data_IF_714057698210
#
_entry.id   IF_714057698210
#
_cell.length_a   1.000
_cell.length_b   1.000
_cell.length_c   1.000
_cell.angle_alpha   90.00
_cell.angle_beta   90.00
_cell.angle_gamma   90.00
#
_symmetry.space_group_name_H-M   'P 1'
#
loop_
_entity.id
_entity.type
_entity.pdbx_description
1 polymer ?
#
# COMPACT_ATOMS: atom_id res chain seq x y z
N UNK A 1 15.51 -4.14 11.98
CA UNK A 1 14.68 -6.06 10.92
C UNK A 1 13.50 -5.66 10.74
N UNK A 2 12.86 -5.22 9.70
CA UNK A 2 12.39 -6.07 8.68
C UNK A 2 10.79 -6.85 9.42
N UNK A 3 9.91 -5.59 9.96
CA UNK A 3 8.30 -6.43 10.03
C UNK A 3 8.07 -6.44 9.14
N UNK A 4 8.03 -6.00 7.54
CA UNK A 4 7.25 -6.54 6.58
C UNK A 4 7.72 -7.89 6.02
N UNK A 5 8.94 -8.74 6.40
CA UNK A 5 9.27 -10.09 5.93
C UNK A 5 8.74 -11.32 6.90
N UNK A 6 8.13 -11.10 8.30
CA UNK A 6 7.41 -11.96 9.19
C UNK A 6 6.10 -11.92 8.53
N UNK A 7 5.42 -10.97 8.46
CA UNK A 7 4.03 -10.83 8.07
C UNK A 7 3.27 -10.82 6.86
N UNK A 8 4.10 -11.19 6.11
CA UNK A 8 3.76 -11.25 4.58
C UNK A 8 3.56 -12.61 3.81
N UNK A 9 3.34 -13.78 4.10
CA UNK A 9 3.05 -14.94 3.66
C UNK A 9 2.47 -14.70 2.69
N UNK A 10 2.72 -15.19 1.18
CA UNK A 10 2.13 -14.98 -0.14
C UNK A 10 1.01 -16.23 -0.32
N UNK A 11 1.49 -17.16 0.36
CA UNK A 11 0.53 -18.72 0.17
C UNK A 11 -0.89 -18.03 1.23
N UNK A 12 -1.01 -17.81 2.20
CA UNK A 12 -2.35 -17.27 3.09
C UNK A 12 -2.57 -16.21 2.67
N UNK A 13 -2.15 -14.96 2.21
CA UNK A 13 -2.71 -13.91 1.05
C UNK A 13 -3.36 -14.26 0.50
N UNK A 14 -3.31 -15.18 -0.53
CA UNK A 14 -3.45 -15.81 -1.55
C UNK A 14 -4.80 -17.05 -1.53
N UNK A 15 -4.75 -17.66 -0.41
CA UNK A 15 -5.84 -18.67 0.11
C UNK A 15 -7.04 -17.29 1.09
N UNK A 16 -6.58 -16.28 1.55
CA UNK A 16 -7.97 -15.33 2.21
C UNK A 16 -8.25 -14.67 0.83
N UNK A 17 -7.49 -14.76 -0.12
CA UNK A 17 -8.41 -13.96 -1.64
C UNK A 17 -9.16 -15.32 -2.53
N UNK A 18 -8.87 -16.62 -2.01
CA UNK A 18 -9.30 -17.15 -3.11
C UNK A 18 -8.88 -17.27 -4.63
N UNK A 19 -7.62 -16.99 -4.48
CA UNK A 19 -7.10 -17.10 -6.03
C UNK A 19 -6.32 -18.04 -6.09
N UNK A 20 -5.98 -18.62 -7.20
CA UNK A 20 -4.97 -19.57 -7.43
C UNK A 20 -3.64 -19.03 -7.64
N UNK A 21 -2.54 -20.10 -7.77
CA UNK A 21 -1.46 -19.73 -8.12
C UNK A 21 -1.37 -18.47 -9.25
N UNK A 22 -1.60 -18.81 -9.81
CA UNK A 22 -0.98 -18.24 -11.62
C UNK A 22 -1.92 -16.71 -11.23
N UNK A 23 -3.19 -16.57 -10.66
CA UNK A 23 -4.04 -15.48 -10.83
C UNK A 23 -3.29 -14.39 -9.60
N UNK A 24 -2.87 -14.92 -8.85
CA UNK A 24 -2.52 -14.27 -7.57
C UNK A 24 -0.82 -13.75 -8.23
N UNK A 25 0.03 -14.31 -8.98
CA UNK A 25 1.56 -13.97 -9.06
C UNK A 25 1.52 -12.92 -10.17
N UNK A 26 0.25 -13.40 -11.18
CA UNK A 26 0.14 -12.74 -12.89
C UNK A 26 -0.03 -11.45 -12.48
N UNK A 27 -1.10 -10.92 -11.27
CA UNK A 27 -1.34 -9.59 -10.93
C UNK A 27 -0.26 -8.74 -10.54
N UNK A 28 0.77 -9.27 -10.12
CA UNK A 28 2.09 -8.54 -9.71
C UNK A 28 3.56 -8.77 -10.66
N UNK A 29 3.05 -9.37 -11.62
CA UNK A 29 4.14 -9.39 -12.92
C UNK A 29 5.26 -10.61 -12.81
N UNK A 30 4.46 -11.48 -11.91
CA UNK A 30 5.48 -12.61 -11.31
C UNK A 30 5.09 -13.61 -12.32
N UNK A 31 5.67 -14.75 -13.13
CA UNK A 31 5.38 -15.77 -13.14
C UNK A 31 4.65 -16.98 -12.38
N UNK A 32 4.11 -18.27 -12.85
CA UNK A 32 3.38 -18.99 -12.16
C UNK A 32 4.76 -19.83 -11.29
N UNK A 33 5.86 -20.14 -12.16
CA UNK A 33 6.83 -21.06 -11.35
C UNK A 33 7.23 -20.30 -10.63
N UNK A 34 7.61 -18.62 -10.65
CA UNK A 34 8.57 -18.42 -10.02
C UNK A 34 8.26 -17.71 -8.45
N UNK A 35 6.49 -17.34 -8.41
CA UNK A 35 5.85 -17.25 -7.33
C UNK A 35 5.94 -18.77 -6.46
N UNK A 36 5.54 -19.82 -7.37
CA UNK A 36 5.37 -21.20 -6.47
C UNK A 36 6.80 -21.35 -5.43
N UNK A 37 8.35 -20.88 -5.92
CA UNK A 37 9.41 -20.39 -5.32
C UNK A 37 9.30 -19.76 -3.92
N UNK A 38 8.42 -18.58 -4.14
CA UNK A 38 8.43 -17.48 -3.08
C UNK A 38 7.36 -18.07 -2.14
N UNK A 39 6.14 -18.63 -2.70
CA UNK A 39 5.10 -19.65 -1.39
C UNK A 39 6.29 -20.72 -0.86
N UNK A 40 7.45 -21.20 -1.31
CA UNK A 40 7.91 -22.75 -0.76
C UNK A 40 8.82 -22.05 0.39
N UNK A 41 9.35 -20.64 0.18
CA UNK A 41 9.84 -20.11 1.39
C UNK A 41 11.31 -19.63 0.72
N UNK A 42 11.48 -19.16 -0.91
CA UNK A 42 12.50 -18.72 -0.75
C UNK A 42 12.54 -17.22 -0.59
N UNK A 43 13.60 -16.32 -0.72
CA UNK A 43 13.60 -15.38 -0.29
C UNK A 43 12.95 -14.29 -1.00
N UNK A 44 11.82 -13.44 -1.25
CA UNK A 44 11.68 -13.05 -1.90
C UNK A 44 12.22 -11.53 -2.18
N UNK A 45 12.99 -10.86 -3.33
CA UNK A 45 13.22 -9.23 -3.70
C UNK A 45 12.06 -8.33 -3.36
N UNK A 46 13.06 -7.16 -2.70
CA UNK A 46 11.82 -6.05 -1.87
C UNK A 46 10.69 -6.03 -3.00
N UNK A 47 11.18 -5.69 -4.41
CA UNK A 47 10.24 -5.00 -5.34
C UNK A 47 9.05 -6.03 -5.29
N UNK A 48 9.24 -7.13 -5.21
CA UNK A 48 8.37 -8.26 -5.59
C UNK A 48 7.27 -7.99 -4.08
N UNK A 49 8.25 -8.13 -3.15
CA UNK A 49 7.62 -7.90 -2.03
C UNK A 49 6.21 -6.66 -1.67
N UNK A 50 6.78 -5.30 -2.26
CA UNK A 50 6.25 -3.94 -2.15
C UNK A 50 4.61 -4.23 -3.16
N UNK A 51 5.10 -4.36 -4.23
CA UNK A 51 4.08 -5.08 -5.44
C UNK A 51 3.32 -6.31 -5.12
N UNK A 52 3.50 -6.79 -4.15
CA UNK A 52 2.29 -7.64 -3.05
C UNK A 52 1.57 -7.44 -2.52
N UNK A 53 2.17 -6.09 -1.86
CA UNK A 53 1.64 -5.66 -0.57
C UNK A 53 0.38 -4.38 -0.93
N UNK A 54 1.15 -3.74 -2.01
CA UNK A 54 0.29 -2.72 -2.82
C UNK A 54 -0.91 -3.11 -3.68
N UNK A 55 -0.83 -4.40 -4.38
CA UNK A 55 -1.41 -4.96 -5.17
C UNK A 55 -2.82 -5.75 -4.33
N UNK A 56 -2.15 -7.02 -3.56
CA UNK A 56 -2.76 -7.83 -2.31
C UNK A 56 -3.60 -7.60 -1.28
N UNK A 57 -2.82 -6.39 -0.10
CA UNK A 57 -2.61 -6.53 0.61
C UNK A 57 -3.85 -4.64 0.83
N UNK A 58 -2.82 -3.93 -0.12
CA UNK A 58 -4.04 -2.46 -0.31
C UNK A 58 -4.75 -2.88 -0.84
N UNK A 59 -4.85 -3.38 -1.97
CA UNK A 59 -6.05 -3.71 -2.74
C UNK A 59 -5.93 -2.74 -4.03
N UNK A 60 -4.66 -1.93 -4.30
CA UNK A 60 -4.33 -1.13 -5.34
C UNK A 60 -4.33 -1.71 -6.45
N UNK A 61 -5.85 -1.18 -7.46
CA UNK A 61 -5.04 -1.63 -8.89
C UNK A 61 -4.16 -0.36 -9.74
N UNK A 62 -3.28 -1.22 -9.91
CA UNK A 62 -2.05 -0.73 -10.55
C UNK A 62 -2.59 0.04 -11.97
N UNK A 63 -3.23 -0.33 -12.41
CA UNK A 63 -3.80 0.07 -13.80
C UNK A 63 -4.28 1.64 -13.62
N UNK A 64 -4.63 1.99 -12.56
CA UNK A 64 -6.03 2.88 -11.87
C UNK A 64 -4.86 4.24 -11.58
N UNK A 65 -3.50 3.53 -11.18
CA UNK A 65 -2.20 4.24 -10.41
C UNK A 65 -1.92 5.49 -11.65
N UNK A 66 -1.93 6.83 -11.70
CA UNK A 66 -0.88 7.78 -12.66
C UNK A 66 -0.46 8.70 -12.28
N UNK A 67 0.47 9.42 -12.67
CA UNK A 67 1.07 10.14 -12.26
C UNK A 67 0.39 11.18 -11.81
N UNK A 68 -0.43 11.55 -12.07
CA UNK A 68 -1.00 12.91 -11.82
C UNK A 68 -1.76 13.09 -10.48
N UNK A 69 -2.23 12.05 -10.06
CA UNK A 69 -2.93 11.71 -8.90
C UNK A 69 -1.75 11.91 -7.30
N UNK A 70 -0.08 11.91 -7.90
CA UNK A 70 0.85 11.64 -6.68
C UNK A 70 1.02 13.14 -7.06
N UNK A 71 0.58 13.58 -7.87
CA UNK A 71 1.13 15.24 -7.94
C UNK A 71 0.05 16.44 -7.40
N UNK A 72 -0.91 15.83 -7.62
CA UNK A 72 -2.55 16.54 -6.83
C UNK A 72 -2.09 16.12 -5.39
N UNK A 73 -2.01 14.96 -4.79
CA UNK A 73 -1.76 15.01 -3.37
C UNK A 73 0.27 15.30 -3.16
N UNK A 74 0.98 15.76 -3.61
CA UNK A 74 2.35 16.20 -3.21
C UNK A 74 1.70 17.96 -3.13
N UNK A 75 0.70 18.78 -3.94
CA UNK A 75 0.61 19.83 -3.81
C UNK A 75 -0.87 20.24 -2.99
N UNK A 76 -1.38 19.50 -2.58
CA UNK A 76 -2.17 19.50 -1.45
C UNK A 76 -2.13 18.97 -0.19
N UNK A 77 -0.63 18.17 0.25
CA UNK A 77 0.41 18.25 1.11
C UNK A 77 1.37 19.72 1.51
N UNK A 78 1.57 20.15 0.54
CA UNK A 78 2.45 21.23 0.03
C UNK A 78 1.75 22.81 0.31
N UNK A 79 0.68 22.86 -0.11
CA UNK A 79 -0.38 23.88 -0.52
C UNK A 79 -1.58 24.12 0.83
N UNK A 80 -1.68 22.89 0.73
CA UNK A 80 -3.11 22.82 1.57
C UNK A 80 -3.27 21.67 2.62
N UNK A 81 -2.58 21.83 3.94
CA UNK A 81 -2.12 20.31 4.44
C UNK A 81 -3.78 20.26 5.14
N UNK A 82 -4.48 21.16 5.55
CA UNK A 82 -5.93 20.94 6.57
C UNK A 82 -6.41 20.44 5.60
N UNK A 83 -6.66 20.73 4.28
CA UNK A 83 -7.45 20.33 2.91
C UNK A 83 -7.39 18.80 3.16
N UNK A 84 -6.45 18.26 2.80
CA UNK A 84 -5.68 16.80 2.84
C UNK A 84 -5.94 16.10 4.08
N UNK A 85 -5.77 16.63 5.17
CA UNK A 85 -5.71 15.76 6.31
C UNK A 85 -7.23 15.65 6.17
N UNK A 86 -8.26 16.57 6.06
CA UNK A 86 -9.88 16.40 5.57
C UNK A 86 -10.38 15.22 4.86
N UNK A 87 -9.88 15.62 3.58
CA UNK A 87 -9.66 14.64 2.41
C UNK A 87 -9.37 13.17 3.10
N UNK A 88 -8.62 12.82 3.45
CA UNK A 88 -8.05 11.78 4.54
C UNK A 88 -8.83 11.20 5.27
N UNK A 89 -9.49 11.62 6.22
CA UNK A 89 -10.57 11.42 7.38
C UNK A 89 -12.12 11.06 6.85
N UNK A 90 -11.86 11.49 5.60
CA UNK A 90 -13.43 11.51 4.64
C UNK A 90 -13.05 10.06 3.82
N UNK A 91 -12.05 9.74 3.30
CA UNK A 91 -11.72 9.05 2.64
C UNK A 91 -11.65 7.74 3.50
N UNK A 92 -11.02 7.57 4.65
CA UNK A 92 -11.20 6.73 5.71
C UNK A 92 -12.60 5.92 6.14
N UNK A 93 -12.64 6.99 6.56
CA UNK A 93 -14.40 7.06 6.74
C UNK A 93 -15.45 6.14 6.00
N UNK A 94 -15.33 6.61 4.21
CA UNK A 94 -16.07 6.02 3.83
C UNK A 94 -15.63 4.45 3.71
N UNK A 95 -14.22 4.27 3.47
CA UNK A 95 -13.45 3.01 3.38
C UNK A 95 -13.91 2.07 4.61
N UNK A 96 -14.29 2.62 5.50
CA UNK A 96 -14.68 1.76 7.36
C UNK A 96 -16.31 1.42 6.75
N UNK A 97 -16.91 2.86 6.46
CA UNK A 97 -18.15 2.88 5.83
C UNK A 97 -18.43 1.07 4.86
N UNK A 98 -17.85 0.97 3.85
CA UNK A 98 -17.76 0.24 2.46
C UNK A 98 -17.30 -0.99 3.08
N UNK A 99 -16.94 -1.57 4.14
CA UNK A 99 -16.69 -3.00 4.42
C UNK A 99 -15.08 -3.55 3.99
N UNK A 100 -14.85 -2.57 3.42
CA UNK A 100 -13.39 -2.76 2.39
C UNK A 100 -12.46 -3.83 3.89
N UNK A 101 -12.67 -5.24 3.67
CA UNK A 101 -11.56 -5.63 4.46
C UNK A 101 -10.23 -5.25 4.58
N UNK A 102 -9.77 -4.66 5.56
CA UNK A 102 -8.39 -4.36 5.65
C UNK A 102 -7.83 -5.51 6.65
N UNK A 103 -7.04 -6.53 6.08
CA UNK A 103 -6.22 -7.56 6.71
C UNK A 103 -6.28 -6.97 7.95
N UNK A 104 -6.48 -7.50 9.40
CA UNK A 104 -5.69 -7.45 10.34
C UNK A 104 -4.55 -7.14 10.86
N UNK A 105 -3.67 -6.30 10.84
CA UNK A 105 -2.06 -6.65 11.31
C UNK A 105 -1.22 -6.03 10.37
N UNK A 106 -2.00 -5.31 9.35
CA UNK A 106 -1.52 -4.42 8.47
C UNK A 106 -2.09 -2.85 8.05
N UNK A 107 -2.04 -2.11 8.99
CA UNK A 107 -2.11 -1.11 8.81
C UNK A 107 -1.00 0.26 8.36
N UNK A 108 -1.03 -0.40 6.67
CA UNK A 108 0.08 0.76 6.35
C UNK A 108 -0.23 2.34 6.88
N UNK A 109 -0.88 2.73 7.90
CA UNK A 109 -1.13 3.91 8.30
C UNK A 109 0.06 3.89 9.28
N UNK A 110 0.42 3.27 10.43
CA UNK A 110 1.41 3.31 11.13
C UNK A 110 2.59 4.19 11.02
N UNK A 111 2.55 4.44 9.31
CA UNK A 111 4.26 5.14 9.03
C UNK A 111 4.45 6.70 9.22
N UNK A 112 2.86 7.36 9.23
CA UNK A 112 2.42 8.80 9.10
C UNK A 112 2.19 9.58 9.82
N UNK A 113 2.45 9.20 11.35
CA UNK A 113 2.05 9.57 12.20
C UNK A 113 3.35 11.26 13.18
N UNK A 114 4.00 11.09 12.03
CA UNK A 114 4.95 11.83 12.61
C UNK A 114 5.19 12.77 11.43
N UNK A 115 4.06 13.32 10.86
CA UNK A 115 4.85 14.79 9.74
C UNK A 115 4.75 15.41 10.94
N UNK A 116 5.64 16.47 10.62
CA UNK A 116 5.84 17.54 11.60
C UNK A 116 4.67 18.54 11.17
N UNK A 117 4.25 19.20 11.98
CA UNK A 117 3.17 20.62 11.46
C UNK A 117 4.66 21.35 10.62
N UNK A 118 4.23 22.09 9.39
CA UNK A 118 4.78 22.45 8.28
C UNK A 118 5.21 23.80 8.86
N UNK A 119 6.89 23.93 9.07
CA UNK A 119 7.79 24.83 9.43
C UNK A 119 6.99 26.39 8.68
N UNK A 120 7.05 27.33 9.39
CA UNK A 120 6.85 28.45 8.52
C UNK A 120 8.32 28.70 7.71
N UNK A 121 7.60 29.12 6.47
CA UNK A 121 9.01 29.07 6.01
C UNK A 121 9.35 30.81 6.11
N UNK A 122 10.71 31.00 6.35
CA UNK A 122 11.98 32.29 6.36
C UNK A 122 11.22 33.70 5.92
N UNK A 123 11.28 34.49 6.44
CA UNK A 123 11.32 35.71 5.94
C UNK A 123 12.33 35.93 4.56
N UNK A 124 11.92 36.43 3.37
CA UNK A 124 12.71 37.01 2.27
C UNK A 124 13.62 38.16 3.09
N UNK A 125 15.30 38.39 3.10
CA UNK A 125 15.87 39.69 3.43
C UNK A 125 16.11 40.01 1.97
#
# INVERSE_FOLDING_TARGET
MKLLDRVLNPREIRRRLGLNQEQFWTQIGVTQSGGSRYESGREMPRPVRELLRLVHVEQIDLSQVKRIDFEIISYLKESHPDLYRSLRRAARGRRNAQGAATIPGFDGDDIDAELPPATEAPPER
#
